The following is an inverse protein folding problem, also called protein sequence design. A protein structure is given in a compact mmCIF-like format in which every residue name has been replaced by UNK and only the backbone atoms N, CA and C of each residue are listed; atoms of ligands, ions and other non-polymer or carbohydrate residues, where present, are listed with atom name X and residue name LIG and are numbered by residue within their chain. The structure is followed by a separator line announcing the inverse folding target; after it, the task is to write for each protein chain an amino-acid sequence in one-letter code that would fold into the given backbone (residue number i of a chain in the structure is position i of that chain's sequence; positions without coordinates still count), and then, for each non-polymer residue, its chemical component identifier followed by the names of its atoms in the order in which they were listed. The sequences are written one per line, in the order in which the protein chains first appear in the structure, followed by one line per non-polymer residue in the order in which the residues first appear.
data_IF_475401809462
#
_entry.id   IF_475401809462
#
_cell.length_a   1.000
_cell.length_b   1.000
_cell.length_c   1.000
_cell.angle_alpha   90.00
_cell.angle_beta   90.00
_cell.angle_gamma   90.00
#
_symmetry.space_group_name_H-M   'P 1'
#
loop_
_entity.id
_entity.type
_entity.pdbx_description
1 polymer ?
#
# COMPACT_ATOMS: atom_id res chain seq x y z
N UNK A 1 1.43 -3.77 7.14
CA UNK A 1 0.61 -3.86 6.30
C UNK A 1 -0.71 -4.82 6.45
N UNK A 2 -0.82 -5.75 7.32
CA UNK A 2 -1.81 -6.86 7.38
C UNK A 2 -2.72 -6.14 7.96
N UNK A 3 -2.68 -5.10 8.92
CA UNK A 3 -3.56 -4.95 9.46
C UNK A 3 -4.03 -3.90 9.01
N UNK A 4 -4.04 -3.16 7.45
CA UNK A 4 -4.47 -2.58 6.45
C UNK A 4 -5.27 -2.94 5.60
N UNK A 5 -4.60 -4.24 5.12
CA UNK A 5 -5.05 -4.88 4.38
C UNK A 5 -6.34 -5.78 5.32
N UNK A 6 -6.42 -5.96 6.21
CA UNK A 6 -7.90 -6.76 7.20
C UNK A 6 -9.01 -5.69 6.46
N UNK A 7 -8.46 -4.06 7.33
CA UNK A 7 -9.38 -3.34 7.20
C UNK A 7 -9.64 -3.01 5.69
N UNK A 8 -8.92 -2.83 5.04
CA UNK A 8 -9.91 -3.10 3.33
C UNK A 8 -10.69 -4.06 2.87
N UNK A 9 -10.22 -5.40 3.45
CA UNK A 9 -11.38 -6.13 3.29
C UNK A 9 -13.26 -5.70 4.38
N UNK A 10 -12.30 -5.37 5.42
CA UNK A 10 -13.76 -5.25 6.10
C UNK A 10 -14.33 -3.79 5.39
N UNK A 11 -14.14 -3.35 4.94
CA UNK A 11 -14.99 -2.06 4.19
C UNK A 11 -15.15 -2.59 3.24
N UNK A 12 -14.72 -3.38 2.32
CA UNK A 12 -15.30 -3.56 1.07
C UNK A 12 -16.49 -4.67 0.99
N UNK A 13 -16.25 -5.47 2.32
CA UNK A 13 -17.78 -5.83 2.87
C UNK A 13 -18.42 -5.50 3.32
N UNK A 14 -18.33 -4.34 3.52
CA UNK A 14 -19.64 -2.45 3.70
C UNK A 14 -20.27 -2.27 2.95
N UNK A 15 -19.17 -1.87 1.66
CA UNK A 15 -19.61 -0.99 0.55
C UNK A 15 -19.17 -1.51 -0.55
N UNK A 16 -19.30 -3.02 -0.98
CA UNK A 16 -18.48 -3.74 -1.92
C UNK A 16 -17.79 -2.94 -2.94
N UNK A 17 -16.91 -1.97 -2.36
CA UNK A 17 -15.91 -1.30 -3.40
C UNK A 17 -14.87 -1.15 -2.33
N UNK A 18 -13.19 -0.79 -2.52
CA UNK A 18 -12.43 -0.31 -1.69
C UNK A 18 -12.19 1.34 -2.22
N UNK A 19 -13.22 2.34 -2.97
CA UNK A 19 -13.21 3.13 -3.14
C UNK A 19 -13.74 3.96 -2.19
N UNK A 20 -12.96 5.14 -1.65
CA UNK A 20 -13.47 6.04 -0.82
C UNK A 20 -12.62 5.39 0.15
N UNK A 21 -11.95 4.50 0.68
CA UNK A 21 -11.07 3.72 2.17
C UNK A 21 -10.46 4.69 2.82
N UNK A 22 -9.66 5.08 3.68
CA UNK A 22 -9.09 5.72 4.33
C UNK A 22 -8.67 5.43 5.71
N UNK A 23 -7.09 5.06 5.48
CA UNK A 23 -6.33 4.17 7.36
C UNK A 23 -6.52 5.29 8.07
N UNK A 24 -6.80 6.50 8.25
CA UNK A 24 -6.67 7.90 9.37
C UNK A 24 -6.94 7.18 10.46
N UNK A 25 -8.23 6.38 10.90
CA UNK A 25 -8.76 6.03 11.93
C UNK A 25 -8.12 4.90 12.63
N UNK A 26 -7.06 4.07 12.01
CA UNK A 26 -5.96 3.16 12.38
C UNK A 26 -4.70 3.97 13.20
N UNK A 27 -4.80 5.04 13.32
CA UNK A 27 -3.52 5.87 13.14
C UNK A 27 -4.25 7.14 14.02
N UNK A 28 -4.98 6.94 15.19
CA UNK A 28 -5.15 8.51 16.05
C UNK A 28 -4.38 9.05 16.25
N UNK A 29 -3.08 8.95 16.34
CA UNK A 29 -1.92 9.58 17.20
C UNK A 29 -0.83 9.77 16.68
N UNK A 30 -0.21 10.67 16.63
CA UNK A 30 0.52 11.76 16.02
C UNK A 30 1.32 11.73 14.57
N UNK A 31 0.22 12.35 13.99
CA UNK A 31 0.14 12.81 12.31
C UNK A 31 1.38 11.88 11.52
N UNK A 32 1.02 10.50 12.20
CA UNK A 32 1.95 9.47 11.00
C UNK A 32 1.58 8.83 9.73
N UNK A 33 -0.18 9.32 9.83
CA UNK A 33 -0.84 8.79 8.43
C UNK A 33 -1.13 10.58 8.06
N UNK A 34 -0.14 10.57 6.56
CA UNK A 34 -0.95 11.46 5.68
C UNK A 34 -2.08 10.98 4.96
N UNK A 35 -3.11 11.72 5.39
CA UNK A 35 -4.42 11.75 4.22
C UNK A 35 -4.65 11.84 2.89
N UNK A 36 -3.99 12.48 2.51
CA UNK A 36 -3.59 13.58 0.92
C UNK A 36 -2.62 12.34 0.27
N UNK A 37 -1.70 11.78 0.93
CA UNK A 37 -1.30 10.67 -0.16
C UNK A 37 -1.34 9.21 0.10
N UNK A 38 -2.35 9.16 1.18
CA UNK A 38 -2.75 7.46 2.31
C UNK A 38 -1.20 7.49 2.34
N UNK A 39 -0.08 7.63 2.73
CA UNK A 39 0.81 7.45 3.23
C UNK A 39 0.88 7.40 5.06
N UNK A 40 1.69 5.92 5.15
CA UNK A 40 2.17 6.20 6.81
C UNK A 40 3.75 6.25 6.71
N UNK A 41 4.63 7.09 7.77
CA UNK A 41 5.65 7.22 8.00
C UNK A 41 6.09 6.26 9.53
N UNK A 42 6.84 5.06 9.16
CA UNK A 42 6.98 4.59 10.60
C UNK A 42 8.58 4.82 10.96
N UNK A 43 8.31 6.28 11.44
CA UNK A 43 9.67 6.89 12.45
C UNK A 43 10.60 6.49 11.59
N UNK A 44 10.21 6.91 9.79
CA UNK A 44 11.81 7.09 9.10
C UNK A 44 12.47 5.97 8.63
N UNK A 45 11.62 4.62 9.16
CA UNK A 45 12.49 3.30 9.14
C UNK A 45 11.57 2.71 7.54
N UNK A 46 10.37 3.08 7.43
CA UNK A 46 9.99 2.67 6.16
C UNK A 46 8.19 3.78 5.87
N UNK A 47 7.84 4.06 4.66
CA UNK A 47 7.18 4.74 4.56
C UNK A 47 6.34 3.63 3.47
N UNK A 48 5.12 3.30 4.17
CA UNK A 48 3.82 2.63 3.72
C UNK A 48 2.92 3.48 2.83
N UNK A 49 2.71 3.19 1.56
CA UNK A 49 1.63 4.10 0.80
C UNK A 49 0.51 2.79 0.26
N UNK A 50 -0.71 3.54 0.22
CA UNK A 50 -1.70 2.97 -0.36
C UNK A 50 -2.61 3.39 -1.39
N UNK A 51 -2.84 2.71 -2.34
CA UNK A 51 -3.40 3.20 -3.98
C UNK A 51 -4.43 2.35 -4.13
N UNK A 52 -4.93 2.53 -5.39
CA UNK A 52 -5.96 1.84 -6.21
C UNK A 52 -5.13 0.63 -7.10
N UNK A 53 -5.37 -0.51 -7.50
CA UNK A 53 -4.06 -1.05 -8.40
C UNK A 53 -4.96 -0.72 -9.88
N UNK A 54 -5.72 -0.06 -10.39
CA UNK A 54 -5.88 0.39 -11.23
C UNK A 54 -4.50 1.17 -11.99
N UNK A 55 -4.52 1.52 -13.50
CA UNK A 55 -3.73 2.07 -14.32
C UNK A 55 -3.72 3.43 -13.25
N UNK A 56 -2.16 3.68 -13.27
CA UNK A 56 -1.95 5.23 -12.68
C UNK A 56 -1.74 5.14 -10.94
N UNK A 57 -2.44 4.06 -10.50
CA UNK A 57 -2.45 4.11 -9.28
C UNK A 57 -3.06 5.03 -8.36
N UNK A 58 -3.91 5.70 -8.31
CA UNK A 58 -4.75 6.68 -7.74
C UNK A 58 -4.90 6.55 -6.44
N UNK A 59 -5.12 7.36 -5.70
CA UNK A 59 -5.64 6.67 -4.29
C UNK A 59 -6.73 6.37 -4.15
N UNK A 60 -6.78 5.44 -3.30
CA UNK A 60 -8.62 5.15 -2.87
C UNK A 60 -9.76 6.06 -2.73
N UNK A 61 -9.14 7.29 -2.06
CA UNK A 61 -10.25 8.31 -1.81
C UNK A 61 -10.00 9.11 -2.98
N UNK A 62 -9.38 8.85 -4.12
CA UNK A 62 -9.71 9.95 -5.16
C UNK A 62 -11.13 9.51 -6.16
N UNK A 63 -11.58 10.67 -6.62
CA UNK A 63 -12.45 10.56 -7.92
C UNK A 63 -12.28 9.44 -9.14
N UNK A 64 -11.16 9.06 -9.39
CA UNK A 64 -10.47 8.33 -10.79
C UNK A 64 -10.59 7.12 -10.16
N UNK A 65 -10.32 7.06 -8.66
CA UNK A 65 -10.10 5.49 -8.48
C UNK A 65 -11.22 4.70 -9.02
N UNK A 66 -10.93 3.01 -9.08
CA UNK A 66 -11.63 2.08 -9.38
C UNK A 66 -12.40 1.60 -8.30
N UNK A 67 -11.89 1.28 -7.39
CA UNK A 67 -12.01 0.60 -6.30
C UNK A 67 -12.29 -0.79 -6.52
N UNK A 68 -11.59 -1.62 -7.34
CA UNK A 68 -11.75 -2.91 -7.46
C UNK A 68 -10.58 -3.59 -6.95
N UNK A 69 -9.73 -3.12 -6.66
CA UNK A 69 -8.29 -3.64 -6.17
C UNK A 69 -7.30 -2.54 -4.91
N UNK A 70 -6.57 -3.14 -4.64
CA UNK A 70 -5.78 -2.47 -3.81
C UNK A 70 -4.20 -2.81 -3.78
N UNK A 71 -3.14 -1.77 -3.61
CA UNK A 71 -1.79 -1.98 -3.56
C UNK A 71 -1.42 -1.03 -2.38
N UNK A 72 -0.26 -2.50 -1.56
CA UNK A 72 0.13 -1.90 -0.01
C UNK A 72 1.56 -2.02 -0.65
N UNK A 73 2.26 -1.03 -1.03
CA UNK A 73 3.84 -0.54 -0.72
C UNK A 73 4.42 -0.14 0.44
N UNK A 74 5.38 -1.11 0.97
CA UNK A 74 5.73 -0.29 2.02
C UNK A 74 7.48 -0.21 1.72
N UNK A 75 8.24 1.12 1.12
CA UNK A 75 9.39 1.29 1.03
C UNK A 75 10.56 1.87 2.04
N UNK A 76 11.56 0.70 2.34
CA UNK A 76 12.56 0.61 3.33
C UNK A 76 13.10 2.44 3.19
N UNK A 77 13.64 3.57 4.14
CA UNK A 77 14.62 4.30 4.23
C UNK A 77 15.70 3.94 3.95
N UNK A 78 15.99 2.74 4.32
CA UNK A 78 17.54 2.09 4.28
C UNK A 78 17.76 1.31 3.11
N UNK A 79 18.41 1.27 1.93
CA UNK A 79 18.89 0.78 0.93
C UNK A 79 19.38 -0.80 1.21
N UNK A 80 19.90 -0.98 2.29
CA UNK A 80 20.05 -2.38 2.87
C UNK A 80 19.16 -2.90 3.19
N UNK A 81 18.02 -2.45 3.71
CA UNK A 81 16.86 -3.49 3.83
C UNK A 81 15.75 -3.66 3.12
N UNK A 82 15.05 -4.66 2.77
CA UNK A 82 13.82 -4.89 1.78
C UNK A 82 12.35 -3.64 2.11
N UNK A 83 12.28 -3.89 0.76
CA UNK A 83 10.57 -2.94 0.33
C UNK A 83 9.97 -3.90 0.43
N UNK A 84 8.86 -3.89 0.30
CA UNK A 84 7.61 -4.79 0.11
C UNK A 84 6.56 -4.45 -0.32
N UNK A 85 5.87 -5.10 -0.98
CA UNK A 85 4.61 -4.86 -1.70
C UNK A 85 3.52 -6.72 -1.20
N UNK A 86 1.93 -5.73 -1.27
CA UNK A 86 1.11 -6.56 -0.67
C UNK A 86 -0.24 -6.49 -1.46
N UNK A 87 -0.58 -6.66 -2.23
CA UNK A 87 -2.08 -6.39 -3.11
C UNK A 87 -2.93 -7.36 -3.10
N UNK A 88 -4.15 -6.59 -3.41
CA UNK A 88 -5.49 -7.33 -3.00
C UNK A 88 -5.78 -8.58 -4.38
N UNK A 89 -4.28 -8.39 -5.23
CA UNK A 89 -4.65 -9.65 -6.75
C UNK A 89 -3.22 -10.60 -5.88
N UNK A 90 -2.70 -10.82 -4.89
CA UNK A 90 -2.33 -12.20 -4.22
C UNK A 90 -0.66 -12.06 -4.46
N UNK A 91 -0.04 -10.69 -4.75
CA UNK A 91 1.66 -10.45 -4.75
C UNK A 91 1.96 -10.11 -3.61
N UNK A 92 2.78 -11.07 -2.77
CA UNK A 92 3.01 -10.83 -1.80
C UNK A 92 4.66 -10.71 -2.13
N UNK A 93 5.59 -9.98 -2.56
CA UNK A 93 6.77 -10.25 -2.62
C UNK A 93 7.53 -8.62 -2.25
N UNK A 94 9.30 -9.05 -2.40
CA UNK A 94 10.17 -7.83 -2.04
C UNK A 94 11.01 -7.83 -2.66
N UNK A 95 12.03 -7.03 -2.53
CA UNK A 95 12.71 -6.67 -3.15
C UNK A 95 13.73 -5.40 -2.33
N UNK A 96 15.11 -5.58 -1.83
CA UNK A 96 16.04 -4.78 -1.58
C UNK A 96 16.25 -3.13 -2.56
N UNK A 97 16.00 -3.45 -3.95
CA UNK A 97 16.30 -2.28 -4.71
C UNK A 97 14.88 -1.63 -5.25
N UNK A 98 15.00 -0.74 -4.29
CA UNK A 98 13.36 -0.10 -4.53
C UNK A 98 12.83 0.50 -5.97
N UNK A 99 13.74 0.91 -6.79
CA UNK A 99 13.28 1.13 -7.96
C UNK A 99 13.12 -0.01 -9.02
N UNK A 100 13.03 -1.20 -8.47
CA UNK A 100 12.40 -2.06 -9.51
C UNK A 100 11.25 -2.61 -8.91
N UNK A 101 10.90 -2.08 -8.19
CA UNK A 101 8.99 -2.07 -7.46
C UNK A 101 8.01 -0.73 -7.82
N UNK A 102 7.09 -1.78 -8.33
CA UNK A 102 5.85 -0.99 -9.01
C UNK A 102 4.88 -0.79 -7.74
N UNK A 103 3.42 -1.18 -8.21
CA UNK A 103 2.50 -1.40 -7.19
C UNK A 103 1.77 -2.84 -8.06
N UNK A 104 1.94 -3.19 -8.56
CA UNK A 104 1.61 -4.87 -9.08
C UNK A 104 2.69 -5.93 -8.68
N UNK A 105 4.31 -5.35 -9.05
CA UNK A 105 5.47 -6.21 -9.17
C UNK A 105 6.20 -6.00 -8.07
N UNK A 106 7.30 -6.80 -8.11
CA UNK A 106 8.15 -6.39 -7.02
C UNK A 106 9.98 -6.21 -7.92
N UNK A 107 9.75 -6.50 -9.42
CA UNK A 107 10.20 -6.42 -10.58
C UNK A 107 10.84 -7.52 -11.00
N UNK A 108 12.01 -7.65 -12.31
CA UNK A 108 11.89 -9.36 -12.37
C UNK A 108 13.47 -9.80 -11.80
N UNK A 109 14.09 -8.82 -11.36
CA UNK A 109 15.11 -8.70 -10.53
C UNK A 109 15.55 -8.73 -8.92
N UNK A 110 15.89 -9.72 -8.14
CA UNK A 110 16.40 -9.76 -7.43
C UNK A 110 15.06 -9.70 -6.24
N UNK A 111 14.07 -10.06 -6.61
CA UNK A 111 12.64 -10.36 -5.78
C UNK A 111 12.62 -11.77 -5.10
N UNK A 112 11.76 -11.76 -4.26
CA UNK A 112 11.70 -12.85 -2.95
C UNK A 112 9.71 -12.84 -3.31
N UNK A 113 9.48 -13.79 -3.01
CA UNK A 113 7.90 -14.13 -2.08
C UNK A 113 8.44 -13.89 -0.86
N UNK A 114 6.92 -13.36 0.17
CA UNK A 114 7.62 -13.83 1.18
C UNK A 114 6.16 -14.19 2.50
#
# INVERSE_FOLDING_TARGET
MQKIAEQLERYKARNFSFKGFNANYLYPSNSVFDVSSQTLNLNSKYTITLVDSMTGNPLLTDSSSSGQGWSIKAISQDPANYSLLLTSAGVHCKNITQKNMDYDSCGDAGFEEW
#
